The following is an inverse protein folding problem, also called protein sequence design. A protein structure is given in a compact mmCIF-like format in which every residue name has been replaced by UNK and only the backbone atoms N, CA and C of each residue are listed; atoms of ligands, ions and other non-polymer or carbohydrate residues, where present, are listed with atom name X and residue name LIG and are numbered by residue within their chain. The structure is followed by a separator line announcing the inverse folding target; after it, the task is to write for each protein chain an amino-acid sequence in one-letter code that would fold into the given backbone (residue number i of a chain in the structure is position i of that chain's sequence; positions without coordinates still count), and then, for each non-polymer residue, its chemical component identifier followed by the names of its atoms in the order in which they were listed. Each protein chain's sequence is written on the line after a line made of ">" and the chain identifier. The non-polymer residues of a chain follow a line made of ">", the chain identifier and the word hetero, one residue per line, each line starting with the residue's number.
data_IF_257185782726
#
_entry.id   IF_257185782726
#
_cell.length_a   1.000
_cell.length_b   1.000
_cell.length_c   1.000
_cell.angle_alpha   90.00
_cell.angle_beta   90.00
_cell.angle_gamma   90.00
#
_symmetry.space_group_name_H-M   'P 1'
#
loop_
_entity.id
_entity.type
_entity.pdbx_description
1 polymer ?
#
# COMPACT_ATOMS: atom_id res chain seq x y z
N UNK A 1 21.91 -10.44 6.90
CA UNK A 1 21.25 -11.21 7.88
C UNK A 1 20.09 -10.23 8.89
N UNK A 2 18.78 -10.98 8.77
CA UNK A 2 17.39 -10.26 9.02
C UNK A 2 17.75 -9.26 10.27
N UNK A 3 17.30 -7.96 10.33
CA UNK A 3 17.60 -6.91 11.49
C UNK A 3 16.61 -7.58 12.89
N UNK A 4 16.62 -8.00 13.81
CA UNK A 4 16.17 -8.91 14.43
C UNK A 4 15.36 -7.63 15.60
N UNK A 5 13.96 -7.51 14.94
CA UNK A 5 13.49 -6.78 16.04
C UNK A 5 14.09 -5.73 17.04
N UNK A 6 15.30 -4.57 16.36
CA UNK A 6 16.02 -4.07 16.53
C UNK A 6 15.14 -2.48 17.02
N UNK A 7 15.64 -1.69 17.67
CA UNK A 7 15.29 -0.15 17.79
C UNK A 7 15.60 0.14 16.55
N UNK A 8 14.10 0.43 15.57
CA UNK A 8 14.35 1.27 14.47
C UNK A 8 14.89 2.46 14.75
N UNK A 9 15.59 3.12 13.70
CA UNK A 9 16.17 4.31 14.16
C UNK A 9 15.13 5.50 14.03
N UNK A 10 14.52 5.51 12.63
CA UNK A 10 14.00 6.46 12.22
C UNK A 10 12.48 5.39 11.54
N UNK A 11 11.29 6.14 12.52
CA UNK A 11 9.70 5.75 11.33
C UNK A 11 9.06 6.76 11.03
N UNK A 12 8.40 6.68 9.92
CA UNK A 12 7.77 7.68 8.72
C UNK A 12 6.82 6.91 8.11
N UNK A 13 5.72 6.97 7.74
CA UNK A 13 4.18 6.83 7.46
C UNK A 13 3.81 8.06 7.04
N UNK A 14 3.01 7.39 5.60
CA UNK A 14 2.07 7.93 4.82
C UNK A 14 0.43 7.40 4.94
N UNK A 15 -0.16 7.85 5.05
CA UNK A 15 -1.32 7.46 4.94
C UNK A 15 -2.06 8.53 4.03
N UNK A 16 -3.02 8.03 2.76
CA UNK A 16 -3.64 8.37 1.51
C UNK A 16 -5.07 7.79 1.82
N UNK A 17 -5.72 8.93 2.03
CA UNK A 17 -7.56 8.52 1.93
C UNK A 17 -8.15 9.74 0.92
N UNK A 18 -8.70 9.04 -0.17
CA UNK A 18 -9.31 9.66 -1.31
C UNK A 18 -10.47 9.40 -1.62
N UNK A 19 -11.85 9.75 -0.44
CA UNK A 19 -12.92 9.22 -0.72
C UNK A 19 -13.93 9.67 -1.94
N UNK A 20 -13.59 10.35 -2.03
CA UNK A 20 -14.32 11.68 -3.07
C UNK A 20 -13.42 11.72 -4.44
N UNK A 21 -13.89 11.53 -5.67
CA UNK A 21 -13.47 12.25 -6.93
C UNK A 21 -14.80 12.13 -7.41
N UNK A 22 -14.46 13.84 -8.79
CA UNK A 22 -15.85 13.87 -9.44
C UNK A 22 -15.23 12.63 -10.67
N UNK A 23 -17.17 12.47 -10.98
CA UNK A 23 -17.15 11.15 -11.60
C UNK A 23 -17.23 9.48 -11.09
N UNK A 24 -16.51 9.63 -9.99
CA UNK A 24 -16.79 8.53 -9.31
C UNK A 24 -18.05 8.19 -8.03
N UNK A 25 -17.98 7.27 -7.76
CA UNK A 25 -18.98 7.25 -6.65
C UNK A 25 -18.21 7.19 -5.24
N UNK A 26 -19.00 7.70 -4.09
CA UNK A 26 -18.05 7.66 -3.05
C UNK A 26 -17.90 6.71 -2.24
N UNK A 27 -16.66 6.77 -2.23
CA UNK A 27 -16.02 5.76 -0.96
C UNK A 27 -16.04 6.13 0.54
N UNK A 28 -16.84 5.34 1.58
CA UNK A 28 -17.56 5.78 2.71
C UNK A 28 -16.27 5.04 3.89
N UNK A 29 -15.51 4.12 3.35
CA UNK A 29 -14.68 3.52 4.44
C UNK A 29 -13.06 4.18 4.59
N UNK A 30 -12.48 4.93 3.72
CA UNK A 30 -11.13 5.51 3.79
C UNK A 30 -10.96 6.22 4.66
N UNK A 31 -11.53 7.08 5.40
CA UNK A 31 -11.43 8.67 6.35
C UNK A 31 -11.42 7.33 7.58
N UNK A 32 -12.51 6.62 7.90
CA UNK A 32 -12.70 5.86 9.04
C UNK A 32 -11.31 5.08 9.43
N UNK A 33 -10.88 4.41 7.81
CA UNK A 33 -9.44 3.17 8.16
C UNK A 33 -8.35 3.99 8.66
N UNK A 34 -8.19 5.06 7.91
CA UNK A 34 -7.37 5.72 7.91
C UNK A 34 -6.70 6.62 9.83
N UNK A 35 -7.80 6.50 10.63
CA UNK A 35 -8.46 6.37 11.97
C UNK A 35 -7.56 5.17 12.49
N UNK A 36 -8.20 4.02 12.23
CA UNK A 36 -7.89 2.78 12.73
C UNK A 36 -6.44 2.49 12.31
N UNK A 37 -6.13 2.88 11.50
CA UNK A 37 -4.62 2.69 10.96
C UNK A 37 -3.69 3.48 11.43
N UNK A 38 -4.05 4.89 11.81
CA UNK A 38 -2.96 6.08 13.04
C UNK A 38 -3.09 5.42 14.06
N UNK A 39 -4.11 5.16 14.60
CA UNK A 39 -4.02 4.25 16.47
C UNK A 39 -3.55 2.69 16.29
N UNK A 40 -3.43 2.31 15.33
CA UNK A 40 -2.59 0.80 15.24
C UNK A 40 -1.06 1.44 15.22
N UNK A 41 -0.47 2.70 14.02
CA UNK A 41 0.70 2.32 14.31
C UNK A 41 1.08 3.43 15.79
N UNK A 42 0.44 4.30 15.86
CA UNK A 42 0.41 4.70 17.26
C UNK A 42 1.16 4.27 18.43
N UNK A 43 0.30 2.53 18.40
CA UNK A 43 0.66 1.42 19.16
C UNK A 43 1.95 0.98 19.03
N UNK A 44 2.38 1.05 17.61
CA UNK A 44 3.71 0.56 17.44
C UNK A 44 4.75 1.32 17.68
N UNK A 45 4.63 2.66 17.79
CA UNK A 45 5.66 3.68 18.54
C UNK A 45 5.67 4.78 17.25
N UNK A 46 4.97 4.98 16.13
CA UNK A 46 5.00 5.80 15.35
C UNK A 46 4.44 7.04 16.52
N UNK A 47 5.45 8.15 16.46
CA UNK A 47 4.70 9.31 16.85
C UNK A 47 3.87 10.43 15.60
N UNK A 48 3.05 11.25 16.08
CA UNK A 48 2.77 12.18 15.34
C UNK A 48 3.52 12.90 14.31
N UNK A 49 4.58 13.44 14.79
CA UNK A 49 5.53 13.80 13.80
C UNK A 49 5.88 12.79 12.45
N UNK A 50 6.10 11.46 12.89
CA UNK A 50 6.02 10.41 11.92
C UNK A 50 5.41 10.29 10.93
N UNK A 51 4.48 10.42 11.23
CA UNK A 51 2.51 10.66 10.19
C UNK A 51 1.88 11.17 9.46
N UNK A 52 1.90 11.52 8.71
CA UNK A 52 1.72 12.38 7.40
C UNK A 52 0.12 11.93 6.47
N UNK A 53 -0.47 13.13 6.75
CA UNK A 53 -2.22 12.38 5.98
C UNK A 53 -2.39 13.21 5.03
N UNK A 54 -2.93 12.53 3.59
CA UNK A 54 -3.43 12.89 3.12
C UNK A 54 -4.61 12.58 2.42
N UNK A 55 -5.66 13.50 3.03
CA UNK A 55 -6.76 13.42 3.00
C UNK A 55 -7.47 14.50 2.68
N UNK A 56 -9.38 14.56 2.58
CA UNK A 56 -10.22 15.54 2.62
C UNK A 56 -10.27 16.58 3.77
N UNK A 57 -9.26 16.05 4.84
CA UNK A 57 -9.71 16.39 6.27
C UNK A 57 -8.63 17.04 6.75
N UNK A 58 -7.33 17.27 5.75
CA UNK A 58 -5.83 17.01 5.98
C UNK A 58 -6.06 18.24 5.60
N UNK A 59 -4.57 19.69 5.94
CA UNK A 59 -4.67 21.61 5.16
C UNK A 59 -4.66 21.12 3.74
N UNK A 60 -3.70 20.11 3.32
CA UNK A 60 -3.92 20.03 2.27
C UNK A 60 -4.48 18.90 1.33
N UNK A 61 -5.41 19.15 0.30
CA UNK A 61 -6.06 18.41 -0.64
C UNK A 61 -5.31 16.93 -0.86
N UNK A 62 -5.76 15.76 -1.11
CA UNK A 62 -4.76 14.46 -1.74
C UNK A 62 -4.83 14.66 -3.38
N UNK A 63 -5.02 15.85 -4.08
CA UNK A 63 -4.39 15.86 -5.29
C UNK A 63 -2.96 15.48 -5.77
N UNK A 64 -2.69 15.37 -7.45
CA UNK A 64 -1.64 14.33 -7.70
C UNK A 64 -0.51 14.67 -7.29
N UNK A 65 -0.16 16.25 -6.93
CA UNK A 65 1.15 16.75 -6.66
C UNK A 65 1.43 16.90 -4.90
N UNK A 66 0.57 16.55 -4.64
CA UNK A 66 0.63 16.70 -2.77
C UNK A 66 0.93 15.22 -2.67
N UNK A 67 -0.09 14.04 -3.40
CA UNK A 67 0.23 12.88 -3.19
C UNK A 67 1.87 12.48 -3.66
N UNK A 68 2.68 13.08 -5.13
CA UNK A 68 3.72 12.79 -5.71
C UNK A 68 4.71 13.33 -4.71
N UNK A 69 4.57 14.54 -4.09
CA UNK A 69 5.45 15.55 -2.90
C UNK A 69 5.35 14.69 -1.68
N UNK A 70 4.62 13.99 -1.17
CA UNK A 70 4.57 13.14 0.58
C UNK A 70 5.10 11.78 0.03
N UNK A 71 4.84 10.82 -1.07
CA UNK A 71 5.80 10.22 -1.36
C UNK A 71 7.03 10.13 -1.49
N UNK A 72 7.47 11.28 -2.06
CA UNK A 72 9.01 11.23 -2.42
C UNK A 72 9.07 11.81 -0.65
N UNK A 73 8.49 12.44 -0.24
CA UNK A 73 9.26 12.81 1.44
C UNK A 73 9.05 11.68 2.40
N UNK A 74 8.26 10.68 1.76
CA UNK A 74 8.28 9.25 2.85
C UNK A 74 9.53 8.86 2.64
N UNK A 75 10.05 8.47 1.69
CA UNK A 75 11.44 8.08 1.63
C UNK A 75 12.64 8.46 1.35
N UNK A 76 12.29 10.10 1.18
CA UNK A 76 13.72 10.87 1.48
C UNK A 76 14.48 10.70 2.62
N UNK A 77 15.92 10.74 2.30
CA UNK A 77 16.45 10.23 3.16
C UNK A 77 16.59 8.54 4.36
N UNK A 78 15.93 8.07 3.31
CA UNK A 78 15.74 6.33 4.19
C UNK A 78 16.90 5.84 4.17
N UNK A 79 17.04 5.26 5.22
CA UNK A 79 18.81 4.54 5.80
C UNK A 79 18.38 3.19 6.31
N UNK A 80 19.50 2.44 6.31
CA UNK A 80 19.44 0.79 6.63
C UNK A 80 18.88 1.32 8.33
N UNK A 81 17.88 -0.06 8.76
CA UNK A 81 17.24 0.10 9.73
C UNK A 81 15.74 0.96 10.33
N UNK A 82 15.98 2.06 9.12
CA UNK A 82 14.34 2.44 8.96
C UNK A 82 13.09 1.80 8.60
N UNK A 83 12.08 1.85 9.29
CA UNK A 83 10.75 1.63 9.01
C UNK A 83 9.78 2.54 8.21
N UNK A 84 9.34 2.39 7.36
CA UNK A 84 8.46 2.81 6.88
C UNK A 84 6.75 2.07 6.44
N UNK A 85 5.66 3.10 6.47
CA UNK A 85 4.63 2.73 6.20
C UNK A 85 3.54 3.58 5.59
N UNK A 86 3.18 2.67 4.66
CA UNK A 86 2.39 3.11 3.50
C UNK A 86 0.80 2.69 3.58
N UNK A 87 -0.18 3.58 4.19
CA UNK A 87 -1.57 3.11 3.30
C UNK A 87 -2.16 3.97 2.27
N UNK A 88 -2.63 3.61 1.24
CA UNK A 88 -3.34 3.96 0.39
C UNK A 88 -4.64 3.25 0.08
N UNK A 89 -5.99 4.31 0.47
CA UNK A 89 -7.25 3.99 -0.11
C UNK A 89 -7.99 4.98 -0.81
N UNK A 90 -8.40 4.88 -2.10
CA UNK A 90 -8.73 5.53 -3.05
C UNK A 90 -9.13 4.77 -4.47
N UNK A 91 -9.85 5.28 -5.16
CA UNK A 91 -10.15 4.53 -6.46
C UNK A 91 -9.15 4.22 -7.28
N UNK A 92 -9.06 2.75 -7.50
CA UNK A 92 -8.19 2.21 -8.82
C UNK A 92 -8.49 2.09 -10.19
N UNK A 93 -7.80 2.69 -11.40
CA UNK A 93 -8.37 2.60 -12.71
C UNK A 93 -6.97 1.47 -13.26
N UNK A 94 -7.99 1.12 -14.99
CA UNK A 94 -6.51 0.52 -15.23
C UNK A 94 -6.20 1.58 -16.71
N UNK A 95 -4.91 2.38 -16.90
CA UNK A 95 -4.86 2.91 -17.55
C UNK A 95 -3.55 2.39 -18.85
N UNK A 96 -3.88 2.79 -20.14
CA UNK A 96 -3.56 1.98 -21.14
C UNK A 96 -1.73 1.90 -21.20
N UNK A 97 -1.23 0.82 -21.19
CA UNK A 97 0.37 0.53 -20.81
C UNK A 97 1.22 1.13 -22.32
N UNK A 98 1.80 2.02 -21.98
CA UNK A 98 2.50 2.99 -22.83
C UNK A 98 4.08 2.65 -23.03
N UNK A 99 4.75 1.45 -22.11
CA UNK A 99 6.20 1.11 -22.02
C UNK A 99 6.31 -0.23 -22.05
N UNK A 100 5.16 -1.08 -22.48
CA UNK A 100 5.25 -2.46 -22.63
C UNK A 100 5.32 -3.46 -21.69
N UNK A 101 5.46 -2.90 -20.88
CA UNK A 101 5.98 -3.99 -19.20
C UNK A 101 5.02 -4.61 -18.86
N UNK A 102 3.64 -4.35 -19.08
CA UNK A 102 2.75 -4.90 -19.11
C UNK A 102 2.16 -6.78 -19.56
N UNK A 103 1.65 -7.72 -19.10
CA UNK A 103 1.80 -8.35 -19.91
C UNK A 103 0.20 -8.53 -20.57
N UNK A 104 -0.63 -7.85 -19.77
CA UNK A 104 -1.97 -7.47 -20.47
C UNK A 104 -2.21 -6.01 -21.17
N UNK A 105 -1.41 -5.13 -21.05
CA UNK A 105 -0.96 -3.72 -21.65
C UNK A 105 -2.12 -2.67 -20.94
N UNK A 106 -1.71 -2.66 -19.53
CA UNK A 106 -2.52 -1.98 -19.03
C UNK A 106 -1.66 -1.75 -17.52
N UNK A 107 -1.68 -0.92 -17.13
CA UNK A 107 -1.20 -0.23 -16.05
C UNK A 107 -2.16 0.19 -14.75
N UNK A 108 -1.68 -0.54 -13.79
CA UNK A 108 -2.59 0.02 -12.41
C UNK A 108 -2.49 1.66 -12.21
N UNK A 109 -3.32 2.02 -11.85
CA UNK A 109 -3.61 3.52 -11.59
C UNK A 109 -4.16 3.71 -10.29
N UNK A 110 -3.76 5.12 -8.90
CA UNK A 110 -4.99 5.63 -8.17
C UNK A 110 -5.21 6.73 -9.07
N UNK A 111 -6.78 7.31 -8.83
CA UNK A 111 -7.22 8.51 -9.07
C UNK A 111 -7.04 9.34 -7.84
N UNK A 112 -6.71 10.64 -7.80
CA UNK A 112 -6.20 11.61 -7.16
C UNK A 112 -7.91 12.58 -7.18
N UNK A 113 -7.71 13.17 -5.83
CA UNK A 113 -8.54 14.00 -5.67
C UNK A 113 -9.19 15.19 -7.09
N UNK A 114 -8.28 15.46 -7.50
CA UNK A 114 -8.04 16.45 -8.97
C UNK A 114 -8.73 15.74 -9.93
N UNK A 115 -8.53 14.27 -10.23
CA UNK A 115 -9.07 13.17 -11.25
C UNK A 115 -7.93 13.15 -12.09
N UNK A 116 -6.57 13.23 -11.85
CA UNK A 116 -5.54 12.66 -12.44
C UNK A 116 -5.35 11.27 -11.73
N UNK A 117 -3.99 10.55 -12.75
CA UNK A 117 -3.40 9.37 -12.12
C UNK A 117 -2.57 9.15 -12.03
N UNK A 118 -2.16 8.46 -10.52
CA UNK A 118 -0.81 8.26 -10.65
C UNK A 118 -0.65 6.83 -10.70
N UNK A 119 0.59 6.03 -12.08
CA UNK A 119 0.36 4.89 -12.29
C UNK A 119 0.71 3.80 -10.98
N UNK A 120 1.34 3.09 -10.78
CA UNK A 120 1.89 2.04 -10.02
C UNK A 120 3.72 2.19 -10.38
N UNK A 121 3.67 2.21 -11.89
CA UNK A 121 5.10 2.32 -12.26
C UNK A 121 5.81 3.77 -11.57
N UNK A 122 5.18 4.81 -11.50
CA UNK A 122 5.30 6.04 -10.88
C UNK A 122 5.81 6.04 -9.34
N UNK A 123 4.94 5.22 -8.92
CA UNK A 123 4.57 4.85 -7.56
C UNK A 123 6.41 3.84 -7.28
N UNK A 124 6.16 3.06 -7.73
CA UNK A 124 7.97 1.62 -7.94
C UNK A 124 8.86 2.84 -7.87
N UNK A 125 9.00 3.85 -9.47
CA UNK A 125 9.87 5.00 -8.92
C UNK A 125 10.27 5.72 -7.90
N UNK A 126 9.04 5.97 -7.59
CA UNK A 126 9.55 7.11 -6.05
C UNK A 126 9.60 6.25 -4.67
N UNK A 127 8.97 5.58 -4.63
CA UNK A 127 9.19 4.85 -3.54
C UNK A 127 9.59 3.48 -3.13
N UNK A 128 9.53 2.65 -4.38
CA UNK A 128 10.72 0.98 -4.14
C UNK A 128 11.94 1.24 -4.29
N UNK A 129 12.36 1.90 -5.87
CA UNK A 129 13.43 1.93 -5.92
C UNK A 129 14.42 2.46 -5.40
N UNK A 130 14.25 3.59 -4.83
CA UNK A 130 15.45 4.39 -4.01
C UNK A 130 16.03 3.59 -2.42
N UNK A 131 14.89 2.97 -2.49
CA UNK A 131 15.23 2.31 -0.80
C UNK A 131 16.29 1.81 -0.75
N UNK A 132 17.62 1.99 0.19
CA UNK A 132 18.57 1.38 0.63
C UNK A 132 18.08 -0.19 1.32
N UNK A 133 19.70 -0.76 1.61
CA UNK A 133 19.75 -2.11 2.02
C UNK A 133 19.43 -1.81 3.62
N UNK A 134 18.61 -3.21 4.19
CA UNK A 134 18.08 -3.09 5.44
C UNK A 134 17.50 -1.79 5.47
N UNK A 135 16.54 -1.41 4.41
CA UNK A 135 15.50 -0.49 5.00
C UNK A 135 14.00 -1.27 4.62
N UNK A 136 13.40 -1.42 5.95
CA UNK A 136 11.98 -1.79 5.72
C UNK A 136 10.61 -1.11 5.48
N UNK A 137 10.07 -1.32 4.52
CA UNK A 137 8.60 -0.82 4.25
C UNK A 137 7.37 -1.65 3.96
N UNK A 138 6.33 -1.26 4.52
CA UNK A 138 5.12 -1.88 5.19
C UNK A 138 4.12 -1.12 4.18
N UNK A 139 3.36 -1.80 3.30
CA UNK A 139 2.21 -1.15 2.68
C UNK A 139 0.72 -1.77 3.14
N UNK A 140 0.25 -0.93 3.20
CA UNK A 140 -1.21 -1.53 2.66
C UNK A 140 -2.60 -0.84 2.06
N UNK A 141 -2.49 -1.26 0.64
CA UNK A 141 -3.19 -0.70 -0.43
C UNK A 141 -4.87 -1.70 -0.47
N UNK A 142 -5.79 -0.60 -0.39
CA UNK A 142 -7.37 -0.95 0.08
C UNK A 142 -7.45 0.44 -1.35
N UNK A 143 -7.38 -0.29 -2.67
CA UNK A 143 -7.81 0.07 -4.13
C UNK A 143 -8.71 -1.06 -4.70
N UNK A 144 -10.02 -0.38 -5.48
CA UNK A 144 -10.38 -1.48 -6.18
C UNK A 144 -9.76 -1.62 -7.57
N UNK A 145 -9.42 -2.84 -8.24
CA UNK A 145 -8.75 -3.05 -8.99
C UNK A 145 -7.34 -3.80 -9.44
N UNK A 146 -6.34 -3.03 -8.48
CA UNK A 146 -4.80 -3.26 -8.57
C UNK A 146 -4.39 -4.27 -7.75
N UNK A 147 -4.33 -5.35 -8.67
CA UNK A 147 -3.75 -6.97 -8.24
C UNK A 147 -1.98 -6.89 -8.14
N UNK A 148 -1.73 -5.65 -8.90
CA UNK A 148 -0.24 -5.58 -8.77
C UNK A 148 0.56 -4.42 -8.03
N UNK A 149 -0.76 -2.92 -7.81
CA UNK A 149 -0.15 -1.93 -6.95
C UNK A 149 0.71 -1.25 -7.36
N UNK A 150 2.32 -2.22 -6.65
CA UNK A 150 3.71 -1.18 -6.74
C UNK A 150 4.05 -1.96 -7.44
N UNK A 151 3.94 -3.39 -8.33
CA UNK A 151 4.63 -4.39 -9.50
C UNK A 151 6.18 -4.68 -8.35
N UNK A 152 5.49 -5.66 -7.38
CA UNK A 152 6.48 -6.09 -6.39
C UNK A 152 6.52 -7.07 -7.54
N UNK A 153 7.91 -8.20 -7.28
CA UNK A 153 7.83 -9.39 -8.20
C UNK A 153 7.21 -10.58 -7.62
N UNK A 154 7.34 -10.78 -6.71
CA UNK A 154 6.58 -11.86 -5.94
C UNK A 154 5.50 -11.79 -5.33
N UNK A 155 4.67 -12.60 -5.34
CA UNK A 155 3.21 -12.26 -4.78
C UNK A 155 2.96 -13.98 -4.34
N UNK A 156 2.02 -13.82 -3.07
CA UNK A 156 1.55 -15.04 -2.69
C UNK A 156 0.05 -14.64 -1.83
N UNK A 157 -0.47 -15.50 -2.17
CA UNK A 157 -1.86 -15.55 -1.70
C UNK A 157 -1.72 -16.44 -0.58
N UNK A 158 -2.52 -15.38 0.64
CA UNK A 158 -2.45 -15.62 2.02
C UNK A 158 -3.66 -15.61 2.98
N UNK A 159 -3.95 -16.91 3.44
CA UNK A 159 -5.49 -16.51 4.43
C UNK A 159 -5.26 -16.04 5.66
N UNK A 160 -6.44 -15.93 6.38
CA UNK A 160 -6.22 -15.27 7.66
C UNK A 160 -5.92 -16.49 8.21
N UNK A 161 -5.41 -18.09 8.33
CA UNK A 161 -4.96 -18.87 9.26
C UNK A 161 -3.79 -18.86 8.62
N UNK A 162 -3.13 -18.26 7.86
CA UNK A 162 -1.76 -18.41 7.17
C UNK A 162 -1.08 -17.00 7.77
N UNK A 163 -1.37 -16.27 8.33
CA UNK A 163 -1.05 -14.57 9.25
C UNK A 163 -0.33 -15.64 10.57
N UNK A 164 0.62 -16.40 10.77
CA UNK A 164 0.90 -16.16 11.86
C UNK A 164 3.06 -15.96 11.78
N UNK A 165 3.52 -15.69 12.75
CA UNK A 165 4.92 -15.15 12.97
C UNK A 165 5.83 -16.75 12.31
N UNK A 166 4.98 -17.91 12.48
CA UNK A 166 5.96 -18.95 11.60
C UNK A 166 5.60 -19.54 9.94
N UNK A 167 4.37 -18.98 10.08
CA UNK A 167 4.18 -19.41 8.52
C UNK A 167 4.30 -17.95 7.68
N UNK A 168 4.24 -16.85 8.10
CA UNK A 168 3.98 -15.62 6.72
C UNK A 168 5.85 -15.61 6.06
N UNK A 169 6.82 -15.75 7.11
CA UNK A 169 8.45 -15.82 6.91
C UNK A 169 8.70 -17.44 5.60
N UNK A 170 7.91 -18.53 5.44
CA UNK A 170 7.62 -19.52 4.78
C UNK A 170 6.83 -18.92 3.40
N UNK A 171 5.62 -18.88 3.64
CA UNK A 171 5.16 -18.50 2.38
C UNK A 171 5.29 -17.53 1.54
N UNK A 172 6.00 -16.21 2.42
CA UNK A 172 6.91 -15.42 1.60
C UNK A 172 8.30 -15.30 1.25
N UNK A 173 8.75 -16.55 0.90
CA UNK A 173 9.83 -17.13 0.54
C UNK A 173 9.78 -18.39 -0.35
N UNK A 174 8.02 -18.64 -0.50
CA UNK A 174 8.18 -19.66 -1.59
C UNK A 174 6.63 -19.24 -2.66
N UNK A 175 6.75 -17.01 -2.63
CA UNK A 175 5.79 -16.49 -3.28
C UNK A 175 6.86 -16.82 -4.72
N UNK A 176 5.47 -16.92 -5.85
CA UNK A 176 5.79 -17.33 -7.05
C UNK A 176 6.17 -15.74 -7.89
N UNK A 177 6.91 -15.77 -9.13
CA UNK A 177 7.14 -14.84 -9.38
C UNK A 177 5.92 -14.34 -10.42
N UNK A 178 5.75 -12.91 -10.48
CA UNK A 178 4.88 -12.18 -10.73
C UNK A 178 5.00 -12.25 -12.55
N UNK A 179 3.77 -11.90 -13.43
CA UNK A 179 4.02 -12.16 -14.72
C UNK A 179 4.53 -10.74 -15.46
N UNK A 180 5.32 -9.77 -14.62
CA UNK A 180 6.09 -8.99 -15.38
C UNK A 180 6.63 -9.26 -16.38
N UNK A 181 6.63 -8.32 -17.75
CA UNK A 181 8.05 -8.33 -18.60
C UNK A 181 9.12 -8.15 -18.04
N UNK A 182 9.39 -7.28 -17.22
CA UNK A 182 10.66 -6.30 -16.55
C UNK A 182 10.20 -6.97 -15.07
N UNK A 183 11.84 -6.70 -14.95
CA UNK A 183 12.28 -6.89 -13.61
C UNK A 183 12.76 -5.47 -12.73
N UNK A 184 11.30 -4.84 -12.00
CA UNK A 184 11.77 -4.28 -10.92
C UNK A 184 12.61 -4.34 -10.03
N UNK A 185 13.39 -3.46 -9.43
CA UNK A 185 14.13 -4.13 -8.53
C UNK A 185 14.45 -3.05 -7.64
N UNK A 186 14.38 -3.01 -6.09
CA UNK A 186 15.05 -2.30 -5.10
C UNK A 186 15.98 -3.29 -4.08
N UNK A 187 16.79 -2.61 -3.44
CA UNK A 187 17.73 -2.84 -2.36
C UNK A 187 16.87 -2.74 -0.95
N UNK A 188 16.14 -2.27 -0.47
CA UNK A 188 15.00 -2.58 0.32
C UNK A 188 14.33 -3.48 0.23
N UNK A 189 13.85 -3.88 1.82
CA UNK A 189 12.71 -4.65 1.47
C UNK A 189 11.14 -4.16 2.06
N UNK A 190 10.64 -4.18 1.06
CA UNK A 190 9.25 -3.98 0.81
C UNK A 190 8.30 -4.84 0.88
N UNK A 191 7.21 -4.85 1.54
CA UNK A 191 6.09 -6.08 1.77
C UNK A 191 4.62 -5.20 1.57
N UNK A 192 4.08 -5.62 0.43
CA UNK A 192 2.71 -5.07 0.27
C UNK A 192 1.11 -5.90 0.84
N UNK A 193 0.84 -5.81 1.11
CA UNK A 193 -0.75 -6.47 1.47
C UNK A 193 -2.04 -5.67 0.86
N UNK A 194 -2.22 -6.22 -0.02
CA UNK A 194 -3.65 -5.98 -0.98
C UNK A 194 -5.21 -6.55 -0.47
N UNK A 195 -6.61 -6.77 -0.37
CA UNK A 195 -7.58 -7.13 -0.17
C UNK A 195 -7.36 -7.70 -1.61
N UNK A 196 -7.82 -9.08 -2.02
CA UNK A 196 -8.38 -9.43 -3.21
C UNK A 196 -9.33 -10.28 -2.84
N UNK A 197 -10.31 -10.60 -3.77
CA UNK A 197 -11.27 -11.75 -4.13
C UNK A 197 -11.16 -11.92 -5.22
N UNK A 198 -10.55 -13.30 -5.61
CA UNK A 198 -10.23 -13.64 -7.23
C UNK A 198 -11.17 -13.42 -8.48
N UNK A 199 -12.71 -12.94 -7.84
CA UNK A 199 -13.92 -12.50 -8.57
C UNK A 199 -15.02 -11.67 -8.29
N UNK A 200 -14.83 -10.62 -7.21
CA UNK A 200 -15.18 -9.17 -6.91
C UNK A 200 -14.17 -8.16 -6.71
N UNK A 201 -14.60 -6.62 -6.71
CA UNK A 201 -14.17 -5.67 -6.66
C UNK A 201 -14.23 -5.52 -4.84
N UNK A 202 -12.82 -4.53 -4.29
CA UNK A 202 -12.44 -4.51 -3.16
C UNK A 202 -14.00 -3.77 -2.86
N UNK A 203 -14.98 -4.59 -1.82
CA UNK A 203 -15.87 -3.58 -1.18
C UNK A 203 -15.95 -3.59 0.11
N UNK A 204 -16.17 -2.44 0.73
CA UNK A 204 -16.30 -1.31 1.73
C UNK A 204 -17.42 -2.46 2.63
N UNK A 205 -17.37 -2.90 3.61
CA UNK A 205 -17.95 -3.33 4.80
C UNK A 205 -17.90 -2.65 6.15
N UNK A 206 -19.49 -3.00 7.11
CA UNK A 206 -19.99 -2.39 7.81
C UNK A 206 -19.43 -3.11 9.13
N UNK A 207 -18.46 -3.04 9.87
CA UNK A 207 -17.76 -3.79 10.87
C UNK A 207 -17.73 -2.62 12.15
N UNK A 208 -18.15 -3.45 13.37
CA UNK A 208 -17.98 -2.70 14.98
C UNK A 208 -19.27 -2.50 15.27
N UNK A 209 -19.45 -2.02 16.53
CA UNK A 209 -20.94 -1.96 17.62
C UNK A 209 -21.30 -0.83 17.31
N UNK A 210 -21.65 0.16 15.92
CA UNK A 210 -22.28 1.05 15.72
C UNK A 210 -22.56 0.75 13.76
N UNK A 211 -21.78 -0.04 13.86
CA UNK A 211 -21.93 -0.67 12.49
C UNK A 211 -21.05 0.85 11.16
N UNK A 212 -20.42 1.14 11.68
CA UNK A 212 -19.22 2.25 10.84
C UNK A 212 -18.78 1.26 9.78
N UNK A 213 -18.83 1.81 8.43
CA UNK A 213 -18.06 1.49 7.64
C UNK A 213 -16.42 1.52 7.48
N UNK A 214 -15.52 0.61 6.89
CA UNK A 214 -14.41 0.14 6.74
C UNK A 214 -14.16 -0.78 5.85
N UNK A 215 -12.65 -0.80 4.72
CA UNK A 215 -12.10 -1.28 3.86
C UNK A 215 -12.48 -3.09 4.19
N UNK A 216 -11.92 -3.66 3.22
CA UNK A 216 -12.29 -5.33 3.24
C UNK A 216 -11.31 -5.52 4.15
N UNK A 217 -9.70 -5.04 3.97
CA UNK A 217 -8.68 -5.55 4.50
C UNK A 217 -8.49 -4.71 6.14
N UNK A 218 -8.86 -3.35 6.31
CA UNK A 218 -8.93 -2.93 7.54
C UNK A 218 -9.97 -3.21 8.33
N UNK A 219 -11.19 -4.22 7.87
CA UNK A 219 -11.93 -4.45 8.61
C UNK A 219 -11.57 -6.14 9.71
N UNK A 220 -10.49 -6.78 8.66
CA UNK A 220 -10.22 -8.58 8.95
C UNK A 220 -11.49 -8.84 8.34
N UNK A 221 -12.06 -8.88 7.44
CA UNK A 221 -12.99 -9.29 6.54
C UNK A 221 -13.01 -9.81 5.66
N UNK A 222 -11.71 -9.71 5.33
CA UNK A 222 -11.07 -9.94 3.79
C UNK A 222 -10.59 -11.48 4.13
N UNK A 223 -11.44 -12.71 2.87
CA UNK A 223 -11.11 -13.89 3.29
C UNK A 223 -9.55 -14.29 2.57
N UNK A 224 -9.35 -13.76 1.47
CA UNK A 224 -7.93 -13.59 0.97
C UNK A 224 -7.10 -12.48 1.21
N UNK A 225 -6.02 -12.48 1.58
CA UNK A 225 -5.16 -11.17 1.22
C UNK A 225 -3.71 -11.59 0.23
N UNK A 226 -3.16 -10.54 -0.65
CA UNK A 226 -2.47 -11.12 -1.55
C UNK A 226 -1.21 -10.24 -0.61
N UNK A 227 -0.13 -10.76 -0.89
CA UNK A 227 0.66 -10.20 -0.25
C UNK A 227 1.70 -10.10 -1.67
N UNK A 228 2.39 -8.73 -1.74
CA UNK A 228 3.00 -8.48 -2.50
C UNK A 228 4.85 -8.19 -1.62
N UNK A 229 5.95 -8.66 -2.71
CA UNK A 229 7.06 -8.43 -2.12
C UNK A 229 8.13 -8.17 -2.82
N UNK A 230 9.80 -7.51 -1.93
CA UNK A 230 10.78 -7.23 -2.65
C UNK A 230 11.69 -7.57 -1.84
N UNK A 231 12.91 -8.48 -2.07
CA UNK A 231 13.89 -8.68 -1.04
C UNK A 231 15.27 -9.49 -1.53
N UNK A 232 16.15 -8.81 -0.83
CA UNK A 232 17.51 -8.88 -1.31
C UNK A 232 18.20 -10.11 -0.61
#
# INVERSE_FOLDING_TARGET
>A
MPVPFGRYYRSKALLIAIPKVDGYETLEAPCSDLIRIRQHLQGRGYTRDDIVECSPYAPQEPNRDALLREMRRLVLGARPGDRLFLYVAAHGVQVKDVDGDEEDFFDEAIVCSDGYCIVDDEMFEIMVRPLPAGCYMEVVFDACSSGTGLDLPYHSEITKNDYSATNLPRILRRGKLGPAKIRKESKGTVVMWSACRDDEEAHEVKAGINGAWTGALTSGKTTCIKAAYVHF
#
